data_IF_215794486904
#
_entry.id   IF_215794486904
#
_cell.length_a   1.000
_cell.length_b   1.000
_cell.length_c   1.000
_cell.angle_alpha   90.00
_cell.angle_beta   90.00
_cell.angle_gamma   90.00
#
_symmetry.space_group_name_H-M   'P 1'
#
loop_
_entity.id
_entity.type
_entity.pdbx_description
1 polymer ?
#
# COMPACT_ATOMS: atom_id res chain seq x y z
N UNK A 1 -3.87 0.16 -1.96
CA UNK A 1 -5.77 0.45 -1.99
C UNK A 1 -6.02 1.69 -1.13
N UNK A 2 -5.91 2.47 -0.12
CA UNK A 2 -6.77 3.72 0.38
C UNK A 2 -6.74 4.57 -0.47
N UNK A 3 -5.13 5.04 -0.47
CA UNK A 3 -5.31 6.26 -1.68
C UNK A 3 -5.86 6.23 -2.74
N UNK A 4 -6.35 4.72 -3.43
CA UNK A 4 -6.77 4.24 -5.23
C UNK A 4 -7.98 4.48 -4.55
N UNK A 5 -8.68 4.44 -3.71
CA UNK A 5 -10.36 4.39 -3.12
C UNK A 5 -10.33 5.98 -2.85
N UNK A 6 -9.16 6.73 -2.53
CA UNK A 6 -9.56 8.14 -2.65
C UNK A 6 -9.47 8.91 -4.15
N UNK A 7 -8.33 8.36 -4.89
CA UNK A 7 -8.32 8.81 -6.21
C UNK A 7 -9.83 8.76 -6.58
N UNK A 8 -10.09 7.55 -6.80
CA UNK A 8 -11.67 7.06 -7.32
C UNK A 8 -12.40 8.15 -7.13
N UNK A 9 -12.88 8.80 -6.03
CA UNK A 9 -13.73 9.83 -5.46
C UNK A 9 -13.55 10.58 -6.50
N UNK A 10 -12.84 11.63 -6.93
CA UNK A 10 -12.63 13.16 -7.53
C UNK A 10 -11.92 12.44 -8.81
N UNK A 11 -11.48 11.32 -9.12
CA UNK A 11 -10.55 11.77 -10.63
C UNK A 11 -11.78 10.67 -11.47
N UNK A 12 -11.75 11.20 -12.20
CA UNK A 12 -13.24 10.84 -13.46
C UNK A 12 -12.39 10.48 -14.47
N UNK A 13 -12.02 11.25 -15.28
CA UNK A 13 -11.68 11.21 -16.93
C UNK A 13 -9.56 11.28 -17.08
N UNK A 14 -8.66 12.31 -16.06
CA UNK A 14 -7.78 12.17 -16.31
C UNK A 14 -7.28 12.98 -14.85
N UNK A 15 -6.24 12.65 -14.78
CA UNK A 15 -5.51 13.22 -13.63
C UNK A 15 -4.76 14.16 -13.94
N UNK A 16 -4.97 14.91 -13.08
CA UNK A 16 -3.67 16.35 -13.29
C UNK A 16 -3.09 16.55 -12.02
N UNK A 17 -2.24 17.73 -12.19
CA UNK A 17 -1.34 18.21 -10.69
C UNK A 17 -2.46 18.93 -9.37
N UNK A 18 -3.19 19.22 -10.08
CA UNK A 18 -4.12 20.02 -9.26
C UNK A 18 -4.99 19.36 -8.66
N UNK A 19 -5.53 17.82 -8.73
CA UNK A 19 -6.24 16.79 -8.46
C UNK A 19 -4.84 16.41 -7.53
N UNK A 20 -4.07 16.01 -7.92
CA UNK A 20 -2.60 15.05 -7.05
C UNK A 20 -2.22 15.70 -6.19
N UNK A 21 -1.91 16.97 -6.04
CA UNK A 21 -1.64 17.85 -5.07
C UNK A 21 -2.26 17.70 -3.72
N UNK A 22 -3.41 17.91 -3.64
CA UNK A 22 -4.28 18.06 -3.24
C UNK A 22 -4.64 16.28 -2.38
N UNK A 23 -4.32 15.12 -2.72
CA UNK A 23 -4.25 13.68 -2.28
C UNK A 23 -4.02 13.88 -0.35
N UNK A 24 -4.68 13.09 0.38
CA UNK A 24 -3.95 13.19 1.60
C UNK A 24 -2.82 12.31 1.95
N UNK A 25 -1.62 12.36 1.53
CA UNK A 25 -0.26 11.95 1.78
C UNK A 25 0.07 11.96 3.11
N UNK A 26 -0.14 10.64 4.11
CA UNK A 26 0.34 10.58 5.28
C UNK A 26 1.22 10.19 5.55
N UNK A 27 2.09 10.92 7.02
CA UNK A 27 3.34 11.03 7.34
C UNK A 27 4.26 9.50 7.26
N UNK A 28 4.90 9.73 6.37
CA UNK A 28 5.95 8.28 5.81
C UNK A 28 7.41 8.62 6.63
N UNK A 29 7.82 9.60 7.63
CA UNK A 29 8.87 9.79 8.31
C UNK A 29 9.39 8.74 9.06
N UNK A 30 10.05 7.98 9.07
CA UNK A 30 10.58 6.89 9.84
C UNK A 30 10.72 7.12 11.50
N UNK A 31 11.64 8.57 11.73
CA UNK A 31 11.60 8.94 12.63
C UNK A 31 10.25 8.93 13.82
N UNK A 32 9.28 9.19 13.03
CA UNK A 32 7.82 9.77 13.56
C UNK A 32 7.32 8.52 13.81
N UNK A 33 7.11 7.74 13.00
CA UNK A 33 6.42 6.43 13.31
C UNK A 33 7.43 5.21 12.29
N UNK A 34 6.97 4.25 13.56
CA UNK A 34 7.55 3.07 13.02
C UNK A 34 7.59 2.30 11.90
N UNK A 35 6.15 2.20 11.79
CA UNK A 35 5.58 1.58 10.33
C UNK A 35 6.00 1.94 9.22
N UNK A 36 6.14 3.36 9.05
CA UNK A 36 6.68 4.06 8.07
C UNK A 36 8.17 3.33 7.66
N UNK A 37 9.35 2.86 8.10
CA UNK A 37 10.39 2.45 7.85
C UNK A 37 9.98 0.89 6.98
N UNK A 38 9.38 0.03 7.67
CA UNK A 38 8.15 -0.74 6.70
C UNK A 38 7.56 -0.82 5.75
N UNK A 39 6.90 0.20 5.57
CA UNK A 39 6.42 0.84 3.93
C UNK A 39 7.65 0.85 3.64
N UNK A 40 8.83 1.52 3.68
CA UNK A 40 9.99 1.82 2.93
C UNK A 40 10.39 0.24 2.28
N UNK A 41 10.73 -0.29 3.47
CA UNK A 41 11.07 -1.37 3.14
C UNK A 41 10.60 -2.42 2.07
N UNK A 42 9.31 -2.21 2.52
CA UNK A 42 8.51 -3.00 0.93
C UNK A 42 8.35 -2.74 0.16
N UNK A 43 7.97 -1.17 -0.25
CA UNK A 43 8.41 -0.83 -1.41
C UNK A 43 9.69 -0.85 -2.13
N UNK A 44 10.51 -0.70 -1.23
CA UNK A 44 11.84 -1.07 -1.46
C UNK A 44 11.63 -2.51 -2.41
N UNK A 45 11.26 -3.38 -2.04
CA UNK A 45 11.59 -4.81 -2.57
C UNK A 45 10.79 -5.15 -3.07
N UNK A 46 9.45 -4.62 -3.52
CA UNK A 46 8.51 -4.54 -4.85
C UNK A 46 9.35 -3.62 -6.47
N UNK A 47 9.86 -2.80 -5.61
CA UNK A 47 10.25 -1.84 -6.85
C UNK A 47 11.93 -2.36 -7.15
N UNK A 48 12.44 -2.83 -6.64
CA UNK A 48 13.66 -3.62 -6.88
C UNK A 48 13.53 -5.00 -7.81
N UNK A 49 12.75 -5.32 -8.95
CA UNK A 49 12.96 -6.14 -9.73
C UNK A 49 13.99 -7.01 -10.07
N UNK A 50 14.86 -6.24 -10.62
CA UNK A 50 16.18 -6.98 -11.50
C UNK A 50 17.38 -5.77 -10.70
N UNK A 51 17.86 -6.05 -11.72
CA UNK A 51 19.54 -5.69 -11.40
C UNK A 51 19.36 -4.66 -11.98
N UNK A 52 19.14 -4.14 -13.05
CA UNK A 52 18.92 -2.80 -13.43
C UNK A 52 18.53 -1.01 -12.05
N UNK A 53 17.77 -1.98 -10.91
CA UNK A 53 17.64 -1.05 -9.90
C UNK A 53 18.56 -1.16 -8.80
N UNK A 54 19.61 -2.20 -8.74
CA UNK A 54 20.61 -2.68 -7.85
C UNK A 54 21.67 -1.41 -7.19
N UNK A 55 21.36 -0.14 -7.34
CA UNK A 55 21.96 1.37 -7.31
C UNK A 55 21.24 1.35 -6.16
N UNK A 56 19.65 2.09 -6.75
CA UNK A 56 18.41 1.82 -5.78
C UNK A 56 18.18 1.36 -4.60
N UNK A 57 18.23 -0.01 -4.91
CA UNK A 57 17.88 -0.83 -4.13
C UNK A 57 19.22 -0.93 -2.69
N UNK A 58 20.71 -0.38 -3.01
CA UNK A 58 21.50 -0.59 -2.15
C UNK A 58 21.37 1.00 -1.21
N UNK A 59 20.69 2.12 -1.85
CA UNK A 59 20.72 3.10 -1.08
C UNK A 59 19.74 3.07 -0.41
N UNK A 60 18.38 2.18 -0.67
CA UNK A 60 16.99 1.69 0.07
C UNK A 60 17.64 0.55 1.69
N UNK A 61 18.43 -0.02 0.83
CA UNK A 61 18.78 -1.31 1.97
C UNK A 61 18.21 -2.50 1.50
N UNK A 62 17.52 -2.41 0.73
CA UNK A 62 16.96 -3.87 0.40
C UNK A 62 17.71 -5.01 -0.42
N UNK A 63 17.46 -6.21 -0.65
CA UNK A 63 18.02 -7.19 -1.57
C UNK A 63 16.82 -7.13 -3.20
N UNK A 64 18.10 -7.07 -3.84
CA UNK A 64 17.16 -6.93 -5.46
C UNK A 64 16.35 -8.39 -5.96
N UNK A 65 15.26 -8.65 -6.55
CA UNK A 65 14.48 -9.18 -7.16
C UNK A 65 14.20 -10.15 -5.84
N UNK A 66 13.86 -10.06 -4.60
CA UNK A 66 13.64 -10.57 -3.40
C UNK A 66 11.88 -10.58 -3.24
N UNK A 67 11.01 -10.12 -4.70
CA UNK A 67 9.96 -10.21 -4.69
C UNK A 67 9.01 -11.07 -6.36
N UNK A 68 10.06 -11.91 -6.49
CA UNK A 68 9.53 -12.32 -7.67
C UNK A 68 9.10 -13.87 -7.65
N UNK A 69 9.13 -14.45 -6.69
CA UNK A 69 7.91 -15.17 -6.25
C UNK A 69 6.21 -14.39 -6.28
N UNK A 70 5.48 -15.15 -6.63
CA UNK A 70 4.16 -14.54 -6.86
C UNK A 70 3.47 -14.26 -5.50
N UNK A 71 3.55 -15.44 -4.54
CA UNK A 71 2.90 -15.54 -3.30
C UNK A 71 3.72 -14.92 -2.40
N UNK A 72 5.02 -14.29 -2.73
CA UNK A 72 6.41 -13.71 -1.69
C UNK A 72 5.44 -12.22 -1.92
N UNK A 73 5.42 -11.86 -3.32
CA UNK A 73 5.19 -10.50 -4.32
C UNK A 73 3.40 -9.95 -3.62
N UNK A 74 2.88 -10.89 -3.52
CA UNK A 74 1.07 -10.62 -2.77
C UNK A 74 1.41 -10.23 -1.53
N UNK A 75 2.16 -10.89 -0.74
CA UNK A 75 2.10 -11.05 0.58
C UNK A 75 2.69 -9.81 1.05
N UNK A 76 3.46 -9.47 0.55
CA UNK A 76 4.25 -7.99 0.47
C UNK A 76 3.20 -6.92 0.35
N UNK A 77 2.36 -6.65 -0.72
CA UNK A 77 1.51 -5.93 -1.15
C UNK A 77 0.49 -5.98 0.07
N UNK A 78 -0.15 -6.79 0.27
CA UNK A 78 -1.29 -7.23 1.70
C UNK A 78 -0.81 -6.35 2.85
N UNK A 79 0.28 -6.66 3.13
CA UNK A 79 1.16 -6.00 3.93
C UNK A 79 1.46 -4.95 4.07
N UNK A 80 2.02 -4.51 3.12
CA UNK A 80 2.07 -2.71 2.53
C UNK A 80 0.59 -1.80 2.82
N UNK A 81 -0.42 -2.63 2.39
CA UNK A 81 -1.78 -2.00 2.11
C UNK A 81 -2.02 -2.25 3.75
N UNK A 82 -1.72 -3.11 5.03
CA UNK A 82 -1.95 -2.52 6.01
C UNK A 82 -1.03 -1.77 6.89
N UNK A 83 -0.18 -1.43 6.98
CA UNK A 83 0.82 -0.76 6.91
C UNK A 83 0.75 0.47 6.75
N UNK A 84 0.01 0.63 5.34
CA UNK A 84 -0.18 2.45 4.46
C UNK A 84 -1.67 2.83 5.81
N UNK A 85 -2.93 1.35 6.06
CA UNK A 85 -3.63 1.82 6.12
C UNK A 85 -3.56 2.70 8.11
N UNK A 86 -2.63 1.97 8.92
CA UNK A 86 -2.35 2.47 9.99
C UNK A 86 -1.42 4.22 10.12
N UNK A 87 -0.53 4.47 8.61
CA UNK A 87 -0.50 5.70 9.02
C UNK A 87 -1.27 6.70 8.24
N UNK A 88 -2.28 6.35 7.80
CA UNK A 88 -3.68 6.53 7.61
C UNK A 88 -4.22 6.81 8.70
N UNK A 89 -4.09 6.58 9.56
CA UNK A 89 -5.07 6.25 10.54
C UNK A 89 -6.25 5.14 10.84
N UNK A 90 -6.49 4.46 10.20
CA UNK A 90 -7.42 3.86 9.67
C UNK A 90 -7.97 2.53 10.47
N UNK A 91 -9.22 2.65 10.81
CA UNK A 91 -9.41 0.76 11.71
C UNK A 91 -10.16 -0.02 10.44
N UNK A 92 -10.30 -1.63 11.29
CA UNK A 92 -10.96 -2.31 10.69
C UNK A 92 -12.21 -2.08 9.72
N UNK A 93 -12.60 -0.92 10.48
CA UNK A 93 -14.71 -0.67 9.86
C UNK A 93 -14.33 0.43 9.09
N UNK A 94 -13.17 1.22 8.42
CA UNK A 94 -12.78 2.05 7.60
C UNK A 94 -12.51 0.98 6.48
N UNK A 95 -11.42 0.19 6.55
CA UNK A 95 -10.89 -1.28 5.89
C UNK A 95 -12.37 -1.55 5.29
N UNK A 96 -12.98 -1.95 6.19
CA UNK A 96 -14.36 -2.76 4.94
C UNK A 96 -15.31 -1.46 4.41
N UNK A 97 -15.40 -0.54 4.85
CA UNK A 97 -15.69 0.55 3.85
C UNK A 97 -15.35 0.95 2.73
N UNK A 98 -13.24 0.67 2.92
CA UNK A 98 -12.77 1.24 1.38
C UNK A 98 -12.90 -0.05 0.88
N UNK A 99 -12.87 -1.11 1.17
CA UNK A 99 -12.92 -2.28 0.05
C UNK A 99 -13.94 -2.95 -0.27
N UNK A 100 -15.41 -2.82 0.05
CA UNK A 100 -16.50 -3.17 -0.33
C UNK A 100 -16.81 -1.81 -1.28
N UNK A 101 -16.70 -1.06 -1.21
CA UNK A 101 -16.88 -0.04 -2.21
C UNK A 101 -16.18 0.40 -3.16
N UNK A 102 -15.51 -0.18 -2.91
CA UNK A 102 -14.23 0.12 -4.03
C UNK A 102 -14.47 -0.08 -5.35
N UNK A 103 -15.34 -1.67 -5.48
CA UNK A 103 -15.84 -1.70 -6.90
C UNK A 103 -17.03 -1.44 -6.60
N UNK A 104 -17.98 -0.05 -7.25
CA UNK A 104 -19.30 0.15 -7.35
C UNK A 104 -20.43 -1.40 -8.18
N UNK A 105 -19.63 -2.10 -9.05
CA UNK A 105 -20.14 -3.62 -9.12
C UNK A 105 -20.60 -4.70 -8.86
N UNK A 106 -18.81 -4.47 -8.14
CA UNK A 106 -19.16 -6.15 -7.20
C UNK A 106 -18.38 -5.64 -5.98
N UNK A 107 -19.00 -5.80 -5.12
CA UNK A 107 -18.90 -5.27 -3.41
C UNK A 107 -17.61 -6.67 -3.16
N UNK A 108 -17.68 -7.39 -3.45
CA UNK A 108 -17.24 -8.87 -2.74
C UNK A 108 -15.66 -8.77 -3.60
N UNK A 109 -15.44 -8.23 -4.96
CA UNK A 109 -14.45 -8.76 -5.57
C UNK A 109 -13.13 -8.69 -5.30
N UNK A 110 -12.62 -7.71 -4.12
CA UNK A 110 -11.70 -7.64 -3.04
C UNK A 110 -11.65 -8.15 -1.55
N UNK A 111 -12.98 -9.16 -1.19
CA UNK A 111 -13.04 -10.01 -0.10
C UNK A 111 -11.79 -10.56 0.59
N UNK A 112 -10.91 -11.50 -0.37
CA UNK A 112 -10.06 -11.90 -0.16
C UNK A 112 -8.49 -11.45 0.08
N UNK A 113 -8.62 -9.79 -0.76
CA UNK A 113 -7.32 -8.99 -0.40
C UNK A 113 -7.94 -8.16 1.10
N UNK A 114 -8.68 -8.18 1.51
CA UNK A 114 -9.02 -7.15 2.07
C UNK A 114 -9.40 -8.45 3.85
N UNK A 115 -9.71 -9.70 3.47
CA UNK A 115 -9.58 -10.43 4.75
C UNK A 115 -7.75 -10.70 4.59
N UNK A 116 -6.81 -10.75 3.90
CA UNK A 116 -5.24 -10.81 4.01
C UNK A 116 -4.72 -9.73 4.61
N UNK A 117 -5.41 -8.64 3.92
CA UNK A 117 -4.76 -7.17 4.84
C UNK A 117 -5.54 -7.23 5.86
N UNK A 118 -6.63 -7.49 6.57
CA UNK A 118 -6.51 -7.14 8.11
C UNK A 118 -5.48 -8.57 8.79
N UNK A 119 -5.48 -9.84 7.94
CA UNK A 119 -3.74 -10.31 8.97
C UNK A 119 -2.89 -9.81 9.55
N UNK A 120 -2.36 -9.08 8.57
CA UNK A 120 -1.07 -8.47 8.66
C UNK A 120 -1.50 -6.87 9.10
N UNK A 121 -2.73 -5.93 9.35
CA UNK A 121 -3.15 -5.38 9.56
C UNK A 121 -3.40 -5.10 11.54
N UNK A 122 -4.14 -6.03 12.01
CA UNK A 122 -3.87 -6.71 13.23
C UNK A 122 -2.64 -7.38 13.53
N UNK A 123 -1.59 -7.91 13.61
CA UNK A 123 -0.53 -7.88 13.84
C UNK A 123 0.53 -6.80 14.08
N UNK A 124 0.35 -5.68 13.68
CA UNK A 124 1.08 -4.65 13.39
C UNK A 124 0.96 -3.26 14.23
N UNK A 125 -0.49 -4.07 14.88
CA UNK A 125 -1.01 -3.72 16.14
C UNK A 125 -0.69 -3.54 17.71
#
# INVERSE_FOLDING_TARGET
MVLDWHARRVVELSLNFFLLNNFPIPDADPESHPIAARVVEIAGRLAAVDHRFAEWAAEVGVPVGSAKDPDVKQDLIHELDACVAHLYGLDEDDLAVIYETFDHKDPHRYADRHAAVLKHFRRIA
#
